data_IF_985612915948
#
_entry.id   IF_985612915948
#
_cell.length_a   1.000
_cell.length_b   1.000
_cell.length_c   1.000
_cell.angle_alpha   90.00
_cell.angle_beta   90.00
_cell.angle_gamma   90.00
#
_symmetry.space_group_name_H-M   'P 1'
#
loop_
_entity.id
_entity.type
_entity.pdbx_description
1 polymer ?
#
# COMPACT_ATOMS: atom_id res chain seq x y z
N UNK A 1 18.18 40.90 -1.45
CA UNK A 1 17.52 39.67 -2.25
C UNK A 1 18.20 38.69 -1.58
N UNK A 2 17.22 38.28 -0.05
CA UNK A 2 17.97 36.77 0.36
C UNK A 2 18.00 35.51 -0.74
N UNK A 3 18.59 35.08 -0.87
CA UNK A 3 19.00 33.55 -1.92
C UNK A 3 18.27 33.10 -1.43
N UNK A 4 17.16 32.46 -1.86
CA UNK A 4 16.21 31.15 -1.24
C UNK A 4 16.84 30.38 -1.01
N UNK A 5 16.99 29.44 0.28
CA UNK A 5 18.04 28.70 0.40
C UNK A 5 17.35 27.24 -0.69
N UNK A 6 17.86 26.28 -1.32
CA UNK A 6 17.55 25.50 -1.91
C UNK A 6 18.49 23.97 -1.65
N UNK A 7 17.52 22.95 -1.52
CA UNK A 7 17.54 22.01 -0.81
C UNK A 7 17.44 21.23 -2.41
N UNK A 8 18.16 19.57 -1.90
CA UNK A 8 18.38 18.87 -2.62
C UNK A 8 17.61 17.56 -3.00
N UNK A 9 16.95 17.33 -3.42
CA UNK A 9 16.05 15.89 -3.74
C UNK A 9 16.91 14.68 -4.47
N UNK A 10 16.97 13.59 -4.16
CA UNK A 10 17.72 12.89 -4.62
C UNK A 10 16.36 11.88 -5.37
N UNK A 11 16.16 11.03 -6.25
CA UNK A 11 15.36 9.88 -6.53
C UNK A 11 16.35 8.86 -6.48
N UNK A 12 16.36 7.33 -6.34
CA UNK A 12 17.04 6.62 -5.72
C UNK A 12 16.57 4.84 -6.39
N UNK A 13 17.00 4.21 -6.30
CA UNK A 13 16.63 2.77 -6.04
C UNK A 13 17.29 1.87 -4.93
N UNK A 14 16.73 1.02 -4.52
CA UNK A 14 17.47 0.42 -2.69
C UNK A 14 18.11 -0.36 -3.37
N UNK A 15 19.48 -0.86 -2.69
CA UNK A 15 19.39 -2.08 -2.53
C UNK A 15 18.72 -3.33 -2.40
N UNK A 16 18.74 -4.48 -2.84
CA UNK A 16 17.79 -5.61 -2.58
C UNK A 16 18.77 -6.04 -1.73
N UNK A 17 18.16 -6.68 0.17
CA UNK A 17 18.74 -7.41 0.58
C UNK A 17 18.10 -9.31 0.34
N UNK A 18 19.17 -9.84 0.50
CA UNK A 18 18.53 -11.47 0.52
C UNK A 18 17.61 -11.73 1.62
N UNK A 19 16.92 -12.26 1.35
CA UNK A 19 15.44 -13.10 1.99
C UNK A 19 14.58 -11.36 2.44
N UNK A 20 14.63 -10.57 1.85
CA UNK A 20 13.61 -9.34 1.94
C UNK A 20 13.22 -9.41 1.06
N UNK A 21 11.78 -9.70 0.67
CA UNK A 21 10.52 -9.59 -0.07
C UNK A 21 9.94 -8.71 -0.23
N UNK A 22 9.49 -8.19 -1.24
CA UNK A 22 9.92 -8.12 -2.88
C UNK A 22 10.89 -7.36 -3.23
N UNK A 23 11.58 -7.90 -3.97
CA UNK A 23 12.41 -6.95 -4.93
C UNK A 23 11.93 -5.77 -5.81
N UNK A 24 10.43 -5.71 -5.54
CA UNK A 24 9.99 -4.18 -6.29
C UNK A 24 9.94 -3.32 -5.20
N UNK A 25 10.28 -3.41 -3.66
CA UNK A 25 9.99 -2.26 -2.69
C UNK A 25 11.16 -1.81 -3.06
N UNK A 26 12.56 -2.43 -3.57
CA UNK A 26 13.45 -1.96 -3.83
C UNK A 26 13.52 -1.18 -4.80
N UNK A 27 13.32 -2.13 -6.23
CA UNK A 27 13.06 -1.35 -7.70
C UNK A 27 11.74 -0.96 -8.11
N UNK A 28 11.88 0.30 -7.10
CA UNK A 28 10.85 1.39 -7.33
C UNK A 28 10.97 2.92 -7.01
N UNK A 29 10.44 3.71 -7.06
CA UNK A 29 10.85 5.36 -7.12
C UNK A 29 11.21 5.46 -5.68
N UNK A 30 12.41 6.10 -5.18
CA UNK A 30 12.25 6.17 -3.61
C UNK A 30 12.84 7.77 -3.66
N UNK A 31 12.35 8.74 -2.76
CA UNK A 31 13.37 10.00 -2.29
C UNK A 31 14.00 10.16 -1.20
N UNK A 32 15.04 10.80 -1.42
CA UNK A 32 15.58 11.37 -0.46
C UNK A 32 15.80 12.75 -0.30
N UNK A 33 15.77 13.77 1.03
CA UNK A 33 15.83 15.22 0.98
C UNK A 33 17.69 15.37 1.84
N UNK A 34 18.15 16.28 1.15
CA UNK A 34 19.94 16.28 1.72
C UNK A 34 19.28 17.33 2.81
N UNK A 35 20.08 17.29 4.12
CA UNK A 35 19.47 18.12 4.87
C UNK A 35 21.30 18.21 5.83
N UNK A 36 21.76 19.74 5.47
CA UNK A 36 23.46 19.23 6.42
C UNK A 36 24.51 18.07 6.08
N UNK A 37 24.12 17.92 4.72
CA UNK A 37 25.45 17.24 3.75
C UNK A 37 24.81 15.75 4.28
N UNK A 38 23.96 15.88 5.18
CA UNK A 38 23.02 13.93 4.76
C UNK A 38 22.18 13.70 4.02
N UNK A 39 22.16 12.42 4.22
CA UNK A 39 20.70 11.94 2.69
C UNK A 39 19.70 11.57 3.69
N UNK A 40 18.37 11.99 4.18
CA UNK A 40 17.08 11.87 4.84
C UNK A 40 16.22 11.01 3.76
N UNK A 41 16.18 10.01 3.91
CA UNK A 41 15.59 9.07 3.31
C UNK A 41 13.93 9.13 3.64
N UNK A 42 13.41 9.41 2.56
CA UNK A 42 11.47 9.51 3.09
C UNK A 42 10.91 8.14 2.93
N UNK A 43 10.26 8.06 3.84
CA UNK A 43 8.48 7.07 3.65
C UNK A 43 9.83 6.02 4.84
N UNK A 44 11.05 5.76 5.47
CA UNK A 44 11.49 4.92 6.14
C UNK A 44 12.10 4.21 4.80
N UNK A 45 12.57 4.74 3.80
CA UNK A 45 13.24 3.82 2.97
C UNK A 45 12.51 3.16 2.26
N UNK A 46 11.20 3.03 2.12
CA UNK A 46 10.01 2.48 1.25
C UNK A 46 10.19 3.31 0.38
N UNK A 47 9.29 2.42 -1.18
CA UNK A 47 9.35 3.14 -2.55
C UNK A 47 8.31 3.84 -2.27
N UNK A 48 8.04 5.20 -2.79
CA UNK A 48 7.01 5.65 -2.66
C UNK A 48 6.63 6.19 -4.08
N UNK A 49 6.45 5.43 -5.35
CA UNK A 49 6.10 5.88 -6.50
C UNK A 49 6.52 3.91 -7.27
N UNK A 50 5.28 3.64 -7.43
CA UNK A 50 5.68 2.15 -8.28
C UNK A 50 4.80 2.52 -9.49
N UNK A 51 5.22 1.56 -10.58
CA UNK A 51 4.58 1.30 -11.84
C UNK A 51 2.74 1.15 -11.81
N UNK A 52 2.02 1.53 -12.27
CA UNK A 52 0.87 0.91 -11.92
C UNK A 52 0.12 -0.33 -12.55
N UNK A 53 1.20 -0.45 -13.28
CA UNK A 53 1.30 -2.19 -13.31
C UNK A 53 2.02 -3.19 -12.68
N UNK A 54 2.51 -2.76 -11.78
CA UNK A 54 3.54 -3.43 -10.72
C UNK A 54 1.66 -4.14 -9.71
N UNK A 55 0.49 -3.54 -9.53
CA UNK A 55 -0.51 -4.42 -8.70
C UNK A 55 -0.69 -5.67 -9.95
N UNK A 56 -1.24 -4.94 -11.30
CA UNK A 56 -1.48 -6.22 -12.28
C UNK A 56 0.08 -7.73 -12.64
N UNK A 57 0.95 -6.92 -13.46
CA UNK A 57 2.01 -7.88 -13.55
C UNK A 57 2.99 -7.38 -13.03
N UNK A 58 3.95 -7.69 -12.05
CA UNK A 58 5.30 -7.02 -11.25
C UNK A 58 6.15 -6.38 -12.41
N UNK A 59 5.86 -4.84 -12.00
CA UNK A 59 7.16 -4.12 -13.16
C UNK A 59 7.89 -3.41 -12.24
N UNK A 60 9.30 -3.41 -12.24
CA UNK A 60 10.82 -2.93 -12.53
C UNK A 60 10.99 -2.03 -12.34
N UNK A 61 11.65 -0.99 -11.69
CA UNK A 61 11.96 0.25 -12.13
C UNK A 61 13.41 0.34 -11.95
N UNK A 62 14.45 1.06 -12.60
CA UNK A 62 15.79 1.39 -11.84
C UNK A 62 16.11 2.35 -12.89
N UNK A 63 18.18 2.64 -12.59
CA UNK A 63 18.52 3.89 -13.28
C UNK A 63 17.55 4.92 -13.04
N UNK A 64 17.03 4.98 -12.23
CA UNK A 64 15.97 6.59 -12.26
C UNK A 64 16.94 7.75 -11.84
N UNK A 65 16.16 8.53 -12.78
CA UNK A 65 16.77 9.88 -12.97
C UNK A 65 15.84 11.58 -12.51
N UNK A 66 15.42 12.37 -12.75
CA UNK A 66 15.07 13.74 -12.18
C UNK A 66 15.02 14.66 -13.08
N UNK A 67 13.83 15.40 -14.06
CA UNK A 67 14.68 16.65 -14.44
C UNK A 67 13.54 17.44 -13.76
N UNK A 68 13.86 18.55 -13.70
CA UNK A 68 12.78 19.62 -13.35
C UNK A 68 12.90 20.64 -15.05
N UNK A 69 11.17 20.57 -15.65
CA UNK A 69 10.69 20.84 -16.74
C UNK A 69 10.13 22.31 -16.44
N UNK A 70 10.36 23.19 -17.09
CA UNK A 70 9.75 24.37 -17.23
C UNK A 70 8.82 24.58 -18.32
N UNK A 71 7.52 24.70 -18.41
CA UNK A 71 6.74 25.18 -19.72
C UNK A 71 5.60 26.52 -18.99
N UNK A 72 5.18 27.40 -19.65
CA UNK A 72 4.61 28.87 -19.53
C UNK A 72 4.61 29.25 -18.55
N UNK A 73 5.57 29.10 -17.83
CA UNK A 73 6.08 29.66 -16.05
C UNK A 73 5.85 29.02 -15.23
N UNK A 74 5.39 27.59 -15.09
CA UNK A 74 5.10 26.73 -14.16
C UNK A 74 6.47 26.10 -14.33
N UNK A 75 6.66 25.17 -13.20
CA UNK A 75 7.88 24.11 -13.19
C UNK A 75 6.95 22.64 -12.64
N UNK A 76 7.55 22.02 -13.65
CA UNK A 76 7.48 20.67 -13.32
C UNK A 76 8.33 19.68 -12.89
N UNK A 77 8.00 18.46 -12.27
CA UNK A 77 9.25 17.94 -12.59
C UNK A 77 8.96 16.54 -13.13
N UNK A 78 10.13 15.80 -13.76
CA UNK A 78 9.74 14.34 -14.40
C UNK A 78 10.55 13.31 -14.20
N UNK A 79 10.06 12.81 -13.54
CA UNK A 79 11.15 11.47 -12.98
C UNK A 79 10.88 10.52 -14.47
N UNK A 80 12.21 9.78 -14.05
CA UNK A 80 12.22 8.59 -15.51
C UNK A 80 13.07 7.19 -14.43
N UNK A 81 12.25 5.92 -15.56
CA UNK A 81 13.27 4.85 -14.61
C UNK A 81 13.50 3.94 -16.07
N UNK A 82 14.65 3.02 -16.18
CA UNK A 82 14.55 1.75 -16.66
C UNK A 82 13.59 0.65 -16.58
N UNK A 83 13.09 0.55 -17.44
CA UNK A 83 12.28 -1.07 -17.10
C UNK A 83 13.32 -2.05 -17.15
N UNK A 84 13.06 -2.43 -15.35
CA UNK A 84 13.69 -3.86 -15.24
C UNK A 84 13.01 -4.93 -14.80
N UNK A 85 13.84 -6.35 -15.24
CA UNK A 85 13.45 -7.48 -14.77
C UNK A 85 13.45 -7.52 -13.30
N UNK A 86 12.92 -8.08 -12.37
CA UNK A 86 12.49 -8.68 -11.01
C UNK A 86 14.66 -9.14 -10.46
N UNK A 87 15.22 -9.45 -11.53
CA UNK A 87 16.60 -9.92 -11.20
C UNK A 87 17.07 -8.52 -11.45
N UNK A 88 17.04 -7.16 -11.63
CA UNK A 88 17.80 -6.20 -11.89
C UNK A 88 18.29 -5.71 -13.02
N UNK A 89 18.14 -6.96 -13.53
CA UNK A 89 18.47 -6.52 -15.49
C UNK A 89 17.71 -5.77 -16.10
N UNK A 90 18.02 -5.42 -17.39
CA UNK A 90 17.07 -4.13 -17.91
C UNK A 90 16.33 -4.87 -18.32
N UNK A 91 14.90 -4.75 -18.68
CA UNK A 91 13.98 -5.40 -19.67
C UNK A 91 14.39 -4.87 -21.37
N UNK A 92 15.09 -5.91 -22.29
CA UNK A 92 15.20 -5.42 -23.68
C UNK A 92 14.23 -5.01 -24.25
N UNK A 93 13.00 -5.48 -23.82
CA UNK A 93 11.68 -5.06 -24.73
C UNK A 93 11.37 -3.80 -24.67
N UNK A 94 12.16 -3.28 -23.40
CA UNK A 94 11.60 -1.51 -23.76
C UNK A 94 13.24 -0.68 -23.66
N UNK A 95 14.08 -1.69 -24.08
CA UNK A 95 15.33 -0.75 -24.06
C UNK A 95 15.37 0.52 -24.62
N UNK A 96 15.41 1.28 -24.39
CA UNK A 96 15.73 2.98 -24.81
C UNK A 96 14.18 3.88 -24.28
N UNK A 97 13.24 2.94 -24.13
CA UNK A 97 12.72 3.49 -23.39
C UNK A 97 12.32 3.84 -21.59
N UNK A 98 11.49 4.53 -21.16
CA UNK A 98 12.03 4.70 -19.95
C UNK A 98 10.46 4.71 -19.12
N UNK A 99 10.17 4.16 -17.78
CA UNK A 99 9.06 4.57 -16.97
C UNK A 99 9.13 6.27 -16.76
N UNK A 100 7.63 6.65 -16.86
CA UNK A 100 7.79 8.09 -16.75
C UNK A 100 6.45 8.72 -15.73
N UNK A 101 6.98 9.52 -15.08
CA UNK A 101 5.95 10.07 -14.20
C UNK A 101 6.16 11.80 -13.96
N UNK A 102 5.23 12.52 -14.00
CA UNK A 102 5.43 14.17 -14.15
C UNK A 102 5.05 14.56 -12.90
N UNK A 103 5.46 15.48 -11.75
CA UNK A 103 5.27 15.48 -10.36
C UNK A 103 5.11 17.14 -10.43
N UNK A 104 4.34 18.06 -9.66
CA UNK A 104 4.32 19.51 -9.22
C UNK A 104 5.51 19.55 -7.77
N UNK A 105 5.16 18.58 -7.31
CA UNK A 105 4.92 18.62 -5.72
C UNK A 105 5.80 17.50 -4.74
N UNK A 106 6.00 16.36 -5.91
CA UNK A 106 6.59 14.91 -5.15
C UNK A 106 5.57 14.51 -3.96
N UNK A 107 4.35 15.12 -4.10
CA UNK A 107 3.30 14.65 -3.17
C UNK A 107 2.49 13.82 -3.79
N UNK A 108 2.15 13.92 -5.24
CA UNK A 108 1.56 13.44 -6.51
C UNK A 108 2.11 12.97 -7.48
N UNK A 109 1.22 12.05 -8.14
CA UNK A 109 2.49 11.71 -9.35
C UNK A 109 1.50 11.39 -10.40
N UNK A 110 1.45 11.93 -11.89
CA UNK A 110 1.04 11.71 -12.99
C UNK A 110 1.43 10.51 -13.55
N UNK A 111 1.82 9.31 -13.72
CA UNK A 111 1.92 8.60 -14.13
C UNK A 111 1.68 8.40 -15.87
N UNK A 112 2.94 8.35 -16.89
CA UNK A 112 2.71 8.46 -18.53
C UNK A 112 2.81 7.18 -19.06
N UNK A 113 3.73 6.27 -18.02
CA UNK A 113 3.47 4.64 -18.64
C UNK A 113 5.31 4.69 -19.21
N UNK A 114 5.56 4.18 -20.08
CA UNK A 114 6.56 3.93 -20.82
C UNK A 114 6.64 4.57 -21.83
N UNK A 115 7.37 5.28 -21.96
CA UNK A 115 7.87 6.32 -23.06
C UNK A 115 9.28 6.59 -23.23
N UNK A 116 9.35 6.13 -24.91
CA UNK A 116 10.45 6.88 -26.12
C UNK A 116 10.91 8.04 -25.02
N UNK A 117 12.08 7.91 -25.83
CA UNK A 117 12.52 9.74 -26.11
C UNK A 117 11.91 10.39 -26.92
N UNK A 118 11.34 10.49 -28.02
CA UNK A 118 10.61 11.01 -28.73
C UNK A 118 8.86 11.36 -27.71
N UNK A 119 8.34 10.58 -27.02
CA UNK A 119 7.14 10.58 -26.27
C UNK A 119 8.08 11.59 -25.32
N UNK A 120 8.44 11.57 -24.35
CA UNK A 120 9.02 12.42 -23.69
C UNK A 120 9.24 13.90 -23.81
N UNK A 121 9.82 14.29 -25.44
CA UNK A 121 9.98 15.40 -26.17
C UNK A 121 8.85 15.72 -26.45
N UNK A 122 7.61 15.24 -26.57
CA UNK A 122 6.56 15.68 -27.16
C UNK A 122 5.48 16.05 -25.48
N UNK A 123 5.84 15.28 -24.87
CA UNK A 123 4.95 15.51 -23.71
C UNK A 123 5.76 16.48 -22.91
N UNK A 124 6.79 17.00 -22.97
CA UNK A 124 7.53 18.08 -21.97
C UNK A 124 7.37 19.22 -22.83
N UNK A 125 7.26 19.24 -25.09
CA UNK A 125 8.10 20.33 -25.27
C UNK A 125 8.96 20.80 -25.47
N UNK A 126 10.23 19.79 -25.19
CA UNK A 126 11.50 20.21 -25.02
C UNK A 126 12.34 19.01 -26.22
N UNK A 127 13.38 19.64 -26.06
CA UNK A 127 14.19 18.29 -26.64
C UNK A 127 14.95 17.45 -25.69
N UNK A 128 15.80 16.09 -25.70
CA UNK A 128 16.28 15.56 -25.12
C UNK A 128 17.23 15.96 -24.08
N UNK A 129 18.17 16.78 -24.84
CA UNK A 129 18.81 17.59 -24.76
C UNK A 129 18.86 18.30 -23.20
N UNK A 130 17.66 19.35 -23.77
CA UNK A 130 17.05 20.44 -22.73
C UNK A 130 16.59 19.75 -21.69
N UNK A 131 15.84 18.47 -21.54
CA UNK A 131 15.51 17.55 -20.46
C UNK A 131 16.93 17.15 -19.36
N UNK A 132 17.74 18.09 -19.12
CA UNK A 132 18.61 17.79 -18.32
C UNK A 132 18.89 16.84 -16.81
N UNK A 133 18.41 15.20 -17.43
CA UNK A 133 18.51 14.17 -16.48
C UNK A 133 19.57 14.05 -15.75
N UNK A 134 19.43 13.81 -14.12
CA UNK A 134 20.15 14.02 -13.12
C UNK A 134 19.24 13.04 -12.00
N UNK A 135 20.43 12.70 -11.16
CA UNK A 135 20.02 11.54 -10.12
C UNK A 135 19.05 12.21 -8.76
N UNK A 136 19.54 13.42 -9.28
CA UNK A 136 19.58 14.34 -8.12
C UNK A 136 19.13 16.17 -8.52
N UNK A 137 18.27 16.74 -7.66
CA UNK A 137 17.56 18.35 -8.04
C UNK A 137 17.62 19.20 -6.97
N UNK A 138 17.96 20.33 -7.53
CA UNK A 138 17.43 21.25 -6.00
C UNK A 138 16.36 21.77 -5.99
N UNK A 139 15.41 21.72 -5.05
CA UNK A 139 14.14 22.33 -5.02
C UNK A 139 14.30 23.63 -3.79
N UNK A 140 13.42 24.29 -4.15
CA UNK A 140 13.07 25.22 -2.99
C UNK A 140 12.48 24.44 -1.65
N UNK A 141 13.25 25.47 -0.46
CA UNK A 141 13.19 25.02 1.15
C UNK A 141 11.69 24.48 0.95
N UNK A 142 11.00 25.66 1.20
CA UNK A 142 9.43 25.57 1.07
C UNK A 142 8.35 23.78 0.77
N UNK A 143 9.35 23.48 -0.26
CA UNK A 143 8.68 22.33 -1.53
C UNK A 143 9.63 21.05 -0.19
N UNK A 144 10.77 21.26 -0.13
CA UNK A 144 11.35 20.34 0.89
C UNK A 144 10.55 19.84 2.23
N UNK A 145 10.63 21.33 2.91
CA UNK A 145 9.51 21.10 4.06
C UNK A 145 8.09 20.35 3.95
N UNK A 146 7.72 20.53 2.70
CA UNK A 146 6.17 19.50 2.91
C UNK A 146 6.39 18.39 2.14
N UNK A 147 7.58 18.05 1.22
CA UNK A 147 7.67 16.74 1.29
C UNK A 147 8.02 15.98 2.27
N UNK A 148 8.95 16.77 3.39
CA UNK A 148 9.14 15.80 4.82
C UNK A 148 8.24 15.39 5.52
N UNK A 149 7.56 16.82 5.88
CA UNK A 149 6.20 16.18 6.57
C UNK A 149 5.02 15.50 5.64
N UNK A 150 4.63 15.41 4.55
CA UNK A 150 4.41 14.17 3.96
C UNK A 150 4.34 13.04 4.13
N UNK A 151 5.44 12.64 3.88
CA UNK A 151 5.94 10.96 3.66
C UNK A 151 7.01 11.04 4.70
N UNK A 152 7.27 11.65 5.93
CA UNK A 152 7.47 11.40 7.25
C UNK A 152 6.38 11.81 8.54
N UNK A 153 5.39 12.08 7.89
CA UNK A 153 4.53 13.28 9.23
C UNK A 153 3.88 11.48 9.81
N UNK A 154 3.90 10.56 9.27
CA UNK A 154 3.12 9.47 10.23
C UNK A 154 4.64 8.76 11.11
N UNK A 155 6.18 8.85 10.55
CA UNK A 155 6.91 8.77 11.46
C UNK A 155 7.53 9.54 12.83
N UNK A 156 7.36 10.55 12.37
CA UNK A 156 7.69 11.69 13.12
C UNK A 156 7.43 11.32 14.84
N UNK A 157 6.46 11.23 15.20
CA UNK A 157 5.33 10.72 16.29
C UNK A 157 5.92 9.64 16.82
N UNK A 158 6.18 8.42 16.08
CA UNK A 158 7.34 7.57 16.57
C UNK A 158 8.93 7.70 17.20
N UNK A 159 8.51 8.36 17.96
CA UNK A 159 10.08 8.16 19.07
C UNK A 159 9.95 6.29 18.81
N UNK A 160 10.82 5.63 18.23
CA UNK A 160 11.03 4.18 18.30
C UNK A 160 11.26 3.90 20.20
N UNK A 161 10.21 4.23 21.07
CA UNK A 161 9.83 2.77 21.81
C UNK A 161 10.43 1.71 21.44
N UNK A 162 11.46 0.97 21.68
CA UNK A 162 11.55 -0.61 21.88
C UNK A 162 9.59 -1.14 21.01
N UNK A 163 9.71 -1.78 19.49
CA UNK A 163 8.24 -2.10 19.38
C UNK A 163 7.61 -3.37 20.48
N UNK A 164 6.75 -2.55 21.01
CA UNK A 164 5.86 -3.51 21.97
C UNK A 164 5.48 -5.03 21.59
N UNK A 165 5.33 -4.70 19.71
CA UNK A 165 5.39 -6.56 19.22
C UNK A 165 6.77 -6.94 18.80
N UNK A 166 6.51 -8.17 18.74
CA UNK A 166 7.61 -9.00 18.14
C UNK A 166 7.08 -9.68 16.58
N UNK A 167 7.79 -9.17 16.10
CA UNK A 167 6.94 -10.03 14.28
C UNK A 167 7.69 -11.49 14.42
N UNK A 168 6.54 -12.62 13.94
CA UNK A 168 5.58 -11.90 13.28
C UNK A 168 4.47 -12.05 14.37
N UNK A 169 3.76 -11.06 14.21
CA UNK A 169 2.31 -10.83 15.19
C UNK A 169 1.65 -12.13 15.71
N UNK A 170 1.38 -13.30 14.67
CA UNK A 170 0.82 -14.65 14.68
C UNK A 170 1.25 -15.16 13.41
N UNK A 171 0.83 -15.88 13.72
CA UNK A 171 0.71 -17.33 12.67
C UNK A 171 0.00 -18.38 12.90
N UNK A 172 -0.51 -18.45 11.17
CA UNK A 172 -1.65 -19.48 10.45
C UNK A 172 -3.11 -18.47 10.84
N UNK A 173 -2.93 -16.92 10.36
CA UNK A 173 -3.79 -16.13 10.22
C UNK A 173 -3.42 -15.31 8.61
N UNK A 174 -4.58 -15.29 7.99
CA UNK A 174 -4.34 -15.06 6.37
C UNK A 174 -5.21 -14.06 6.34
N UNK A 175 -5.22 -13.13 4.80
CA UNK A 175 -6.15 -11.89 5.33
C UNK A 175 -6.30 -11.30 6.46
N UNK A 176 -5.03 -10.34 7.20
CA UNK A 176 -5.69 -9.69 8.29
C UNK A 176 -6.18 -8.26 8.35
N UNK A 177 -7.50 -8.36 9.06
CA UNK A 177 -8.34 -7.03 9.01
C UNK A 177 -8.42 -6.57 10.29
N UNK A 178 -7.89 -5.04 10.67
CA UNK A 178 -8.23 -4.28 11.35
C UNK A 178 -9.10 -3.43 11.53
N UNK A 179 -10.00 -3.00 12.51
CA UNK A 179 -11.62 -2.21 12.13
C UNK A 179 -11.23 -1.15 13.55
N UNK A 180 -11.00 0.43 13.12
CA UNK A 180 -11.54 1.11 14.31
C UNK A 180 -13.16 1.12 14.05
N UNK A 181 -13.98 0.89 15.93
CA UNK A 181 -15.28 1.26 16.01
C UNK A 181 -15.59 1.55 17.40
N UNK A 182 -16.47 2.50 17.50
CA UNK A 182 -16.64 3.32 18.58
C UNK A 182 -15.48 3.00 19.95
N UNK A 183 -14.68 3.53 19.02
CA UNK A 183 -13.19 3.20 19.92
C UNK A 183 -12.31 2.33 20.71
N UNK A 184 -12.54 1.04 19.75
CA UNK A 184 -11.95 -0.12 20.12
C UNK A 184 -11.26 -0.79 18.93
N UNK A 185 -10.54 -1.26 18.96
CA UNK A 185 -10.17 -1.92 17.74
C UNK A 185 -10.38 -3.66 17.75
N UNK A 186 -10.55 -4.16 16.07
CA UNK A 186 -11.00 -4.84 16.08
C UNK A 186 -10.53 -5.84 14.85
N UNK A 187 -9.93 -7.08 15.09
CA UNK A 187 -9.04 -7.59 14.51
C UNK A 187 -9.86 -9.01 13.77
N UNK A 188 -9.97 -9.52 12.52
CA UNK A 188 -10.24 -10.73 11.98
C UNK A 188 -9.81 -11.26 10.73
N UNK A 189 -9.50 -12.44 10.91
CA UNK A 189 -8.56 -12.81 9.90
C UNK A 189 -9.01 -14.57 9.39
N UNK A 190 -8.63 -14.91 8.21
CA UNK A 190 -8.80 -15.93 7.63
C UNK A 190 -7.73 -16.91 9.10
N UNK A 191 -8.13 -17.86 9.66
CA UNK A 191 -7.84 -18.61 10.36
C UNK A 191 -7.17 -20.42 10.41
N UNK A 192 -6.10 -20.30 9.63
CA UNK A 192 -5.91 -21.84 9.14
C UNK A 192 -5.48 -22.54 10.12
N UNK A 193 -5.03 -21.88 11.30
CA UNK A 193 -4.92 -22.87 12.31
C UNK A 193 -6.70 -23.40 13.27
N UNK A 194 -7.47 -23.24 12.62
CA UNK A 194 -8.40 -23.69 12.42
C UNK A 194 -9.49 -24.36 11.05
N UNK A 195 -8.18 -24.46 10.19
CA UNK A 195 -8.32 -25.23 9.06
C UNK A 195 -9.56 -24.28 8.19
N UNK A 196 -9.81 -23.22 8.33
CA UNK A 196 -10.49 -22.43 7.59
C UNK A 196 -11.65 -22.10 8.25
N UNK A 197 -12.49 -22.72 8.90
CA UNK A 197 -13.82 -23.03 10.02
C UNK A 197 -13.80 -22.38 11.00
N UNK A 198 -14.83 -21.62 10.63
CA UNK A 198 -15.36 -20.01 11.23
C UNK A 198 -14.96 -18.96 11.31
N UNK A 199 -15.33 -17.81 11.77
CA UNK A 199 -14.41 -16.41 11.87
C UNK A 199 -14.74 -15.95 13.14
N UNK A 200 -13.51 -15.64 13.72
CA UNK A 200 -12.44 -15.50 15.00
C UNK A 200 -12.91 -13.85 15.24
N UNK A 201 -13.00 -12.89 16.03
CA UNK A 201 -12.63 -12.01 16.07
C UNK A 201 -12.01 -11.31 17.67
N UNK A 202 -11.29 -10.64 17.86
CA UNK A 202 -10.35 -10.22 18.38
C UNK A 202 -10.75 -8.40 19.11
N UNK A 203 -10.87 -8.52 20.32
CA UNK A 203 -11.43 -6.73 20.46
C UNK A 203 -10.20 -6.28 21.17
N UNK A 204 -9.55 -4.64 21.14
CA UNK A 204 -9.08 -4.14 22.42
C UNK A 204 -9.00 -2.63 22.04
N UNK A 205 -8.36 -2.54 23.53
CA UNK A 205 -8.51 -0.62 23.23
C UNK A 205 -7.32 0.01 22.47
N UNK A 206 -6.19 -0.68 22.78
CA UNK A 206 -5.13 0.06 22.10
C UNK A 206 -4.59 -1.42 20.97
N UNK A 207 -4.00 -0.72 19.72
CA UNK A 207 -3.97 -1.25 18.77
C UNK A 207 -3.05 -2.74 18.84
N UNK A 208 -2.18 -2.37 19.67
CA UNK A 208 -1.32 -3.35 19.81
C UNK A 208 -1.48 -4.71 20.59
N UNK A 209 -2.52 -4.11 21.44
CA UNK A 209 -2.90 -5.40 22.89
C UNK A 209 -4.11 -6.30 21.86
N UNK A 210 -3.95 -6.10 20.71
CA UNK A 210 -4.93 -7.30 19.60
C UNK A 210 -3.84 -8.50 19.70
N UNK A 211 -2.38 -8.37 19.68
CA UNK A 211 -2.01 -9.50 19.65
C UNK A 211 -1.26 -9.73 20.68
N UNK A 212 -1.69 -9.41 21.96
CA UNK A 212 -1.11 -9.94 23.38
C UNK A 212 -1.34 -11.29 23.32
N UNK A 213 -0.42 -12.08 24.64
CA UNK A 213 -0.60 -13.20 24.82
C UNK A 213 -2.26 -14.17 25.31
N UNK A 214 -2.47 -13.38 26.12
CA UNK A 214 -3.31 -13.49 26.46
C UNK A 214 -4.84 -12.88 26.28
N UNK A 215 -4.98 -12.20 24.68
CA UNK A 215 -6.05 -11.53 24.12
C UNK A 215 -6.91 -12.88 23.80
N UNK A 216 -8.86 -12.34 24.36
CA UNK A 216 -9.38 -13.05 23.97
C UNK A 216 -10.25 -13.35 22.59
N UNK A 217 -10.22 -14.26 21.81
CA UNK A 217 -10.69 -14.40 20.50
C UNK A 217 -12.22 -15.07 20.53
N UNK A 218 -12.73 -14.52 19.47
CA UNK A 218 -14.39 -14.68 19.92
C UNK A 218 -15.04 -15.19 18.46
N UNK A 219 -15.67 -16.50 18.70
CA UNK A 219 -16.33 -16.97 17.39
C UNK A 219 -17.61 -16.35 17.03
N UNK A 220 -17.49 -15.62 15.66
CA UNK A 220 -18.76 -14.52 15.45
C UNK A 220 -19.43 -15.61 14.41
N UNK A 221 -18.51 -16.43 13.63
CA UNK A 221 -19.86 -17.53 12.71
C UNK A 221 -19.00 -18.57 12.77
N UNK A 222 -19.84 -19.88 12.50
CA UNK A 222 -19.22 -20.95 12.62
C UNK A 222 -19.89 -21.65 11.64
N UNK A 223 -19.47 -23.08 11.42
CA UNK A 223 -19.88 -24.17 10.46
C UNK A 223 -21.25 -24.49 10.59
N UNK A 224 -21.71 -24.29 9.38
CA UNK A 224 -23.44 -24.63 9.31
C UNK A 224 -23.68 -25.63 7.53
N UNK A 225 -23.49 -26.56 7.78
CA UNK A 225 -24.09 -27.66 7.09
C UNK A 225 -25.20 -27.17 6.08
N UNK A 226 -26.01 -27.16 7.24
CA UNK A 226 -27.72 -26.73 6.79
C UNK A 226 -27.54 -25.65 5.55
N UNK A 227 -27.09 -24.37 5.48
CA UNK A 227 -26.68 -23.86 4.74
C UNK A 227 -25.91 -23.59 4.27
N UNK A 228 -25.12 -24.12 4.28
CA UNK A 228 -23.91 -24.84 3.00
C UNK A 228 -22.16 -24.31 3.50
N UNK A 229 -22.41 -23.46 4.62
CA UNK A 229 -20.57 -23.03 5.50
C UNK A 229 -20.09 -24.26 5.76
N UNK A 230 -19.15 -24.73 5.50
CA UNK A 230 -18.72 -25.67 5.83
C UNK A 230 -17.19 -26.08 5.69
N UNK A 231 -16.72 -24.92 4.87
CA UNK A 231 -15.17 -24.89 4.56
C UNK A 231 -14.77 -23.27 3.94
N UNK A 232 -13.50 -23.17 3.94
CA UNK A 232 -13.12 -21.86 3.27
C UNK A 232 -13.95 -20.63 4.01
N UNK A 233 -13.46 -20.27 5.24
CA UNK A 233 -14.16 -19.16 5.58
C UNK A 233 -12.49 -18.35 5.36
N UNK A 234 -12.97 -17.53 4.61
CA UNK A 234 -11.86 -17.14 3.57
C UNK A 234 -11.94 -15.05 3.73
N UNK A 235 -10.65 -14.41 3.87
CA UNK A 235 -10.74 -13.21 3.57
C UNK A 235 -12.19 -12.37 4.08
N UNK A 236 -12.20 -12.60 5.63
CA UNK A 236 -13.06 -11.73 6.28
C UNK A 236 -12.81 -10.65 6.26
N UNK A 237 -13.70 -9.50 6.04
CA UNK A 237 -13.45 -8.16 5.45
C UNK A 237 -14.79 -7.04 6.24
N UNK A 238 -14.74 -6.16 7.31
CA UNK A 238 -15.20 -5.10 7.80
C UNK A 238 -15.31 -4.08 7.33
N UNK A 239 -17.11 -3.92 6.80
CA UNK A 239 -17.12 -2.81 6.04
C UNK A 239 -18.55 -1.65 6.71
N UNK A 240 -18.05 -0.52 6.85
CA UNK A 240 -18.99 0.42 7.66
C UNK A 240 -19.96 0.91 5.97
N UNK A 241 -21.13 0.94 5.69
CA UNK A 241 -21.82 1.43 5.09
C UNK A 241 -22.83 2.25 5.59
N UNK A 242 -23.41 3.21 5.17
CA UNK A 242 -24.30 4.43 5.74
C UNK A 242 -24.64 4.07 6.77
N UNK A 243 -23.22 4.13 8.17
CA UNK A 243 -23.35 4.08 9.45
C UNK A 243 -23.80 2.88 9.91
N UNK A 244 -24.09 1.57 9.40
CA UNK A 244 -23.95 0.36 9.71
C UNK A 244 -22.62 -0.87 9.29
N UNK A 245 -22.62 -1.52 10.24
CA UNK A 245 -21.40 -2.23 9.76
C UNK A 245 -21.45 -3.98 9.12
N UNK A 246 -21.32 -4.02 8.20
CA UNK A 246 -21.16 -5.25 7.43
C UNK A 246 -19.69 -6.18 7.72
N UNK A 247 -20.32 -7.72 6.98
CA UNK A 247 -18.75 -8.30 7.54
C UNK A 247 -19.09 -9.05 6.04
N UNK A 248 -17.93 -8.87 5.17
CA UNK A 248 -18.11 -9.36 3.43
C UNK A 248 -16.81 -10.67 3.81
N UNK A 249 -17.22 -11.98 3.15
CA UNK A 249 -16.30 -12.90 3.55
C UNK A 249 -16.45 -13.99 2.23
N UNK A 250 -15.87 -15.30 1.92
CA UNK A 250 -16.25 -16.09 1.65
C UNK A 250 -16.62 -17.68 1.99
N UNK A 251 -17.18 -18.48 2.04
CA UNK A 251 -17.23 -19.67 2.07
C UNK A 251 -17.53 -20.57 1.23
N UNK A 252 -17.47 -21.54 1.76
CA UNK A 252 -17.64 -23.18 0.63
C UNK A 252 -18.82 -24.06 1.67
N UNK A 253 -19.38 -24.59 0.48
CA UNK A 253 -20.19 -25.73 0.73
C UNK A 253 -19.39 -27.18 0.94
N UNK A 254 -19.65 -28.25 1.05
CA UNK A 254 -18.67 -29.52 1.36
C UNK A 254 -18.20 -29.97 -0.22
N UNK A 255 -18.33 -29.37 -1.47
CA UNK A 255 -17.65 -29.06 -2.98
C UNK A 255 -16.61 -28.02 -2.56
N UNK A 256 -15.74 -27.78 -3.75
CA UNK A 256 -14.95 -26.58 -3.84
C UNK A 256 -16.05 -26.03 -4.70
N UNK A 257 -16.60 -25.01 -4.25
CA UNK A 257 -17.38 -23.91 -4.38
C UNK A 257 -17.44 -22.09 -3.24
N UNK A 258 -16.69 -21.83 -3.19
CA UNK A 258 -16.32 -20.78 -2.99
C UNK A 258 -17.26 -19.35 -3.27
N UNK A 259 -17.83 -19.18 -2.18
CA UNK A 259 -19.19 -18.00 -3.06
C UNK A 259 -19.15 -16.81 -1.41
N UNK A 260 -19.12 -15.82 -2.24
CA UNK A 260 -19.28 -14.68 -1.49
C UNK A 260 -20.31 -14.37 -0.51
N UNK A 261 -20.01 -13.80 0.89
CA UNK A 261 -21.43 -13.51 1.47
C UNK A 261 -21.46 -12.47 2.14
N UNK A 262 -22.10 -11.91 2.89
CA UNK A 262 -22.36 -10.53 3.43
C UNK A 262 -23.44 -10.64 4.36
N UNK A 263 -23.01 -10.40 5.91
CA UNK A 263 -24.03 -10.07 6.93
C UNK A 263 -23.84 -8.86 7.66
N UNK A 264 -24.50 -8.39 8.28
CA UNK A 264 -24.79 -7.23 8.94
C UNK A 264 -24.96 -7.17 10.81
N UNK A 265 -24.20 -6.20 11.15
CA UNK A 265 -24.34 -5.96 12.42
C UNK A 265 -25.86 -5.65 13.01
N UNK A 266 -26.40 -5.72 13.94
CA UNK A 266 -27.73 -5.40 14.26
C UNK A 266 -27.39 -4.53 15.10
N UNK A 267 -28.44 -2.68 14.23
CA UNK A 267 -28.47 -2.26 15.20
C UNK A 267 -28.02 -2.10 16.72
N UNK A 268 -26.92 -0.98 17.31
CA UNK A 268 -26.73 -1.29 18.76
C UNK A 268 -25.85 -2.85 19.14
N UNK A 269 -26.04 -4.12 18.05
CA UNK A 269 -25.60 -5.06 18.60
C UNK A 269 -23.80 -5.00 18.60
N UNK A 270 -23.44 -6.13 19.31
CA UNK A 270 -21.69 -6.30 19.90
C UNK A 270 -21.12 -7.54 18.53
N UNK A 271 -20.08 -6.86 18.65
CA UNK A 271 -19.25 -7.47 17.32
C UNK A 271 -19.05 -8.80 17.57
N UNK A 272 -18.55 -9.16 18.96
CA UNK A 272 -18.20 -9.90 19.60
C UNK A 272 -19.27 -10.82 19.87
N UNK A 273 -20.79 -10.47 19.74
CA UNK A 273 -21.74 -11.89 19.86
C UNK A 273 -22.02 -12.44 18.74
N UNK A 274 -22.10 -13.00 18.22
CA UNK A 274 -22.84 -13.73 17.25
C UNK A 274 -24.26 -14.08 16.88
N UNK A 275 -24.92 -13.82 17.74
CA UNK A 275 -26.29 -13.46 18.02
C UNK A 275 -26.35 -12.10 17.12
N UNK A 276 -25.93 -11.24 17.50
CA UNK A 276 -25.98 -9.87 17.16
C UNK A 276 -25.98 -9.37 15.77
N UNK A 277 -25.34 -10.76 14.68
CA UNK A 277 -25.31 -10.58 13.54
C UNK A 277 -26.98 -11.18 12.82
N UNK A 278 -27.17 -10.55 11.54
CA UNK A 278 -28.25 -11.01 10.82
C UNK A 278 -27.28 -12.00 10.40
N UNK A 279 -28.65 -13.35 9.34
CA UNK A 279 -28.12 -14.19 8.67
C UNK A 279 -27.25 -13.90 7.29
N UNK A 280 -26.26 -14.55 7.18
CA UNK A 280 -25.31 -14.18 6.13
C UNK A 280 -26.41 -14.49 4.79
N UNK A 281 -26.18 -13.37 3.94
CA UNK A 281 -26.86 -13.32 2.69
C UNK A 281 -25.77 -13.50 1.43
N UNK A 282 -25.66 -14.55 0.71
CA UNK A 282 -25.01 -14.75 -1.13
C UNK A 282 -25.15 -13.27 -1.34
N UNK A 283 -24.00 -12.84 -1.73
CA UNK A 283 -23.61 -11.99 -2.67
C UNK A 283 -23.89 -12.53 -4.18
N UNK A 284 -24.45 -11.91 -5.09
CA UNK A 284 -24.88 -12.01 -6.55
C UNK A 284 -25.22 -10.41 -7.46
N UNK A 285 -24.49 -11.53 -8.97
CA UNK A 285 -24.66 -10.25 -9.60
C UNK A 285 -25.71 -9.69 -10.26
N UNK A 286 -25.59 -8.60 -10.46
CA UNK A 286 -27.49 -7.86 -11.42
C UNK A 286 -28.33 -8.72 -11.62
N UNK A 287 -27.89 -9.03 -12.42
CA UNK A 287 -28.45 -10.53 -13.41
C UNK A 287 -28.72 -11.85 -12.79
N UNK A 288 -28.63 -11.88 -11.43
CA UNK A 288 -28.80 -13.10 -10.69
C UNK A 288 -27.13 -13.91 -10.65
N UNK A 289 -26.22 -14.23 -11.71
CA UNK A 289 -25.57 -14.52 -11.78
C UNK A 289 -24.45 -15.00 -10.32
#
# INVERSE_FOLDING_TARGET
>A
MEERKKEVLRVYNRKTVKGQYPNGLAYSVHLSVKENEEECPLHNNYGLVFPKAWVIVPSFVGNLKVAAVKKDGAVTYLITGEDWKSDGSVNSENKGSFWSWSTADFLTFDEWGICSGAQLCEKTGLTLEAIRMTDQIAIPDEMAQCIKHHWNALHAKRQMTEPKLKFPLARGLADPVVLLWKDDYYFIATNDNENDIGFYVRKAHELEDLFAKDVKTYKILDKDTENGFVQLFWAPEFHVLNGSLYLLFTVSDSEWNPQCHIMKLKENGDILNPKDWEKPIRVRRANGG
#
